data_IF_189236185162
#
_entry.id   IF_189236185162
#
_cell.length_a   1.000
_cell.length_b   1.000
_cell.length_c   1.000
_cell.angle_alpha   90.00
_cell.angle_beta   90.00
_cell.angle_gamma   90.00
#
_symmetry.space_group_name_H-M   'P 1'
#
loop_
_entity.id
_entity.type
_entity.pdbx_description
1 polymer ?
#
# COMPACT_ATOMS: atom_id res chain seq x y z
N UNK A 1 21.34 12.64 5.33
CA UNK A 1 20.66 12.30 6.08
C UNK A 1 18.95 11.23 5.34
N UNK A 2 19.32 9.93 5.35
CA UNK A 2 18.11 9.31 4.66
C UNK A 2 17.08 8.57 6.02
N UNK A 3 15.90 10.04 6.20
CA UNK A 3 15.33 9.62 7.67
C UNK A 3 14.22 9.44 6.45
N UNK A 4 14.00 8.18 6.35
CA UNK A 4 12.46 7.50 5.97
C UNK A 4 12.73 6.31 6.62
N UNK A 5 12.27 6.88 8.00
CA UNK A 5 11.54 5.06 9.06
C UNK A 5 10.37 4.64 8.11
N UNK A 6 10.90 3.67 7.19
CA UNK A 6 9.68 2.76 6.93
C UNK A 6 8.81 2.57 7.55
N UNK A 7 8.78 1.88 8.40
CA UNK A 7 7.71 1.71 9.78
C UNK A 7 6.76 2.85 9.56
N UNK A 8 7.68 3.73 10.53
CA UNK A 8 6.74 5.15 11.08
C UNK A 8 6.15 5.63 9.87
N UNK A 9 6.59 5.55 8.70
CA UNK A 9 5.57 6.20 7.70
C UNK A 9 4.42 5.57 7.28
N UNK A 10 4.43 3.99 7.41
CA UNK A 10 3.58 2.94 7.24
C UNK A 10 2.39 3.41 7.94
N UNK A 11 3.19 3.38 9.43
CA UNK A 11 1.86 3.73 10.41
C UNK A 11 0.91 5.14 9.87
N UNK A 12 1.73 6.56 9.52
CA UNK A 12 1.09 7.26 8.51
C UNK A 12 0.11 6.66 7.69
N UNK A 13 0.56 6.22 6.59
CA UNK A 13 -0.50 5.33 5.59
C UNK A 13 -1.32 4.65 5.79
N UNK A 14 -0.96 4.13 7.15
CA UNK A 14 -1.99 3.19 7.52
C UNK A 14 -3.34 4.31 8.30
N UNK A 15 -3.16 4.82 9.11
CA UNK A 15 -3.73 6.01 9.83
C UNK A 15 -4.76 6.69 8.19
N UNK A 16 -4.13 7.20 7.54
CA UNK A 16 -4.93 8.17 6.41
C UNK A 16 -5.63 7.31 5.69
N UNK A 17 -5.69 6.01 5.45
CA UNK A 17 -6.48 4.88 4.88
C UNK A 17 -8.01 5.07 5.61
N UNK A 18 -8.27 5.21 6.56
CA UNK A 18 -9.57 4.81 7.48
C UNK A 18 -10.11 6.03 7.07
N UNK A 19 -9.38 7.36 6.61
CA UNK A 19 -10.24 8.48 5.87
C UNK A 19 -10.46 8.76 4.21
N UNK A 20 -10.06 7.15 3.78
CA UNK A 20 -9.97 7.25 2.67
C UNK A 20 -9.15 7.96 1.35
N UNK A 21 -7.96 8.04 1.83
CA UNK A 21 -7.00 8.71 1.26
C UNK A 21 -6.29 7.82 0.11
N UNK A 22 -6.86 7.70 -0.74
CA UNK A 22 -6.57 6.08 -1.74
C UNK A 22 -4.87 6.67 -2.58
N UNK A 23 -4.42 7.49 -2.22
CA UNK A 23 -2.83 7.41 -2.47
C UNK A 23 -2.11 6.82 -1.22
N UNK A 24 -2.26 7.23 -0.15
CA UNK A 24 -1.55 6.78 1.54
C UNK A 24 -2.03 5.23 1.43
N UNK A 25 -3.45 5.01 0.58
CA UNK A 25 -3.69 3.20 1.44
C UNK A 25 -2.62 2.19 -0.11
N UNK A 26 -2.26 3.37 -1.62
CA UNK A 26 -1.82 2.54 -2.55
C UNK A 26 -0.04 2.44 -1.92
N UNK A 27 0.47 3.12 -0.88
CA UNK A 27 1.35 3.58 -0.75
C UNK A 27 2.05 2.38 0.74
N UNK A 28 0.65 2.25 1.64
CA UNK A 28 0.72 1.13 2.33
C UNK A 28 1.10 -0.06 2.04
N UNK A 29 -0.24 -0.55 0.71
CA UNK A 29 -0.09 -1.67 0.06
C UNK A 29 1.41 -1.69 -0.56
N UNK A 30 2.27 -1.14 -1.12
CA UNK A 30 3.69 -0.86 -2.31
C UNK A 30 4.22 -1.19 -1.28
N UNK A 31 4.09 -0.33 0.37
CA UNK A 31 5.58 -1.17 0.99
C UNK A 31 5.54 -2.41 1.90
N UNK A 32 3.75 -2.92 1.94
CA UNK A 32 3.92 -4.23 2.54
C UNK A 32 4.13 -5.45 1.08
N UNK A 33 4.37 -5.05 0.37
CA UNK A 33 4.65 -6.05 -1.55
C UNK A 33 5.97 -5.85 -1.13
N UNK A 34 6.73 -4.56 -0.82
CA UNK A 34 8.19 -4.33 -1.20
C UNK A 34 8.97 -4.86 -0.16
N UNK A 35 8.77 -5.07 1.03
CA UNK A 35 9.21 -5.32 2.34
C UNK A 35 10.03 -4.16 2.78
N UNK A 36 10.27 -2.98 2.40
CA UNK A 36 11.20 -2.08 2.68
C UNK A 36 11.33 -1.93 4.38
N UNK A 37 12.54 -2.25 5.15
CA UNK A 37 12.18 -2.29 6.09
C UNK A 37 11.10 -2.42 7.01
N UNK A 38 10.43 -3.51 6.93
CA UNK A 38 9.17 -4.30 7.01
C UNK A 38 9.34 -5.71 6.69
N UNK A 39 8.30 -6.68 7.28
CA UNK A 39 8.36 -8.06 6.72
C UNK A 39 7.37 -7.60 5.61
N UNK A 40 7.36 -8.35 4.09
CA UNK A 40 6.35 -8.23 3.47
C UNK A 40 5.00 -8.99 3.93
N UNK A 41 4.15 -8.66 3.53
CA UNK A 41 3.08 -9.17 3.80
C UNK A 41 1.65 -9.14 2.07
N UNK A 42 1.55 -10.45 1.84
CA UNK A 42 0.92 -10.32 0.39
C UNK A 42 -0.56 -10.13 0.46
N UNK A 43 -1.08 -10.51 2.02
CA UNK A 43 -2.53 -10.74 2.58
C UNK A 43 -2.74 -8.99 2.72
N UNK A 44 -1.72 -8.66 3.35
CA UNK A 44 -1.84 -6.87 3.85
C UNK A 44 -2.35 -6.24 2.52
N UNK A 45 -0.50 -6.57 1.61
CA UNK A 45 -0.94 -6.03 0.32
C UNK A 45 -1.89 -6.11 -0.99
N UNK A 46 -2.43 -7.26 -0.75
CA UNK A 46 -4.36 -7.76 -1.47
C UNK A 46 -5.39 -6.41 -0.70
N UNK A 47 -5.46 -6.48 -0.01
CA UNK A 47 -6.28 -5.51 1.59
C UNK A 47 -5.92 -4.59 0.64
N UNK A 48 -5.04 -3.82 0.95
CA UNK A 48 -4.41 -2.67 0.48
C UNK A 48 -4.53 -1.79 -1.07
N UNK A 49 -4.64 -3.29 -1.58
CA UNK A 49 -4.83 -2.92 -3.06
C UNK A 49 -6.28 -2.63 -3.36
N UNK A 50 -7.16 -3.64 -2.87
CA UNK A 50 -8.28 -4.12 -3.19
C UNK A 50 -9.16 -2.62 -2.72
N UNK A 51 -8.27 -1.76 -1.27
CA UNK A 51 -9.22 -0.44 -0.74
C UNK A 51 -8.95 0.56 -1.96
N UNK A 52 -7.66 0.49 -2.00
CA UNK A 52 -7.15 1.54 -3.22
C UNK A 52 -8.35 1.77 -4.28
N UNK A 53 -8.33 0.44 -4.77
CA UNK A 53 -9.31 0.33 -5.87
C UNK A 53 -10.85 0.47 -5.63
N UNK A 54 -11.28 0.26 -4.46
CA UNK A 54 -12.41 0.43 -3.95
C UNK A 54 -12.45 2.03 -4.52
N UNK A 55 -11.91 2.80 -3.86
CA UNK A 55 -11.84 4.37 -4.02
C UNK A 55 -11.34 4.73 -5.27
N UNK A 56 -11.28 4.14 -6.46
CA UNK A 56 -11.22 4.62 -8.32
C UNK A 56 -10.04 4.91 -7.95
N UNK A 57 -8.82 4.14 -7.56
CA UNK A 57 -7.13 4.85 -7.38
C UNK A 57 -6.56 3.57 -8.59
N UNK A 58 -7.06 4.17 -10.04
CA UNK A 58 -6.46 3.69 -11.29
C UNK A 58 -5.25 2.98 -10.72
N UNK A 59 -4.15 3.21 -10.82
CA UNK A 59 -2.94 2.97 -10.60
C UNK A 59 -2.47 1.56 -9.53
N UNK A 60 -3.46 1.53 -8.47
CA UNK A 60 -3.53 0.39 -8.14
C UNK A 60 -3.87 -0.97 -8.58
N UNK A 61 -4.92 -0.48 -9.49
CA UNK A 61 -5.22 -1.54 -11.18
C UNK A 61 -4.19 -1.91 -11.40
N UNK A 62 -3.52 -1.10 -12.01
CA UNK A 62 -2.26 -1.03 -13.16
C UNK A 62 -0.94 -1.97 -12.44
N UNK A 63 -0.94 -1.45 -11.06
CA UNK A 63 0.51 -2.16 -10.01
C UNK A 63 -0.38 -3.29 -10.06
N UNK A 64 -1.52 -3.91 -9.69
CA UNK A 64 -1.70 -5.61 -9.58
C UNK A 64 -1.45 -6.16 -10.63
N UNK A 65 -2.00 -5.45 -11.86
CA UNK A 65 -1.83 -6.62 -13.22
C UNK A 65 -0.36 -6.74 -13.38
N UNK A 66 0.79 -5.15 -13.12
CA UNK A 66 2.18 -5.42 -13.56
C UNK A 66 2.91 -6.87 -12.70
N UNK A 67 2.41 -6.54 -11.32
CA UNK A 67 3.06 -7.48 -10.09
C UNK A 67 2.15 -8.83 -10.04
N UNK A 68 1.34 -9.10 -10.88
CA UNK A 68 0.68 -10.25 -10.90
C UNK A 68 0.12 -11.03 -9.56
N UNK A 69 -0.68 -9.31 -8.51
CA UNK A 69 -1.10 -9.89 -7.63
C UNK A 69 -2.35 -10.40 -7.44
N UNK A 70 -2.76 -11.09 -7.08
CA UNK A 70 -4.34 -11.55 -7.05
C UNK A 70 -5.30 -10.70 -6.64
N UNK A 71 -6.36 -10.30 -7.35
CA UNK A 71 -7.19 -9.15 -6.59
C UNK A 71 -8.36 -9.67 -6.54
#
# INVERSE_FOLDING_TARGET
>A
MSFTNIPEALKYFEAATENGFKIATYNAGKIYYNGDGIEKNKEKTINYMKLAIYHEYEPAIKFCKDNNIPL
#
